data_IF_252998304641
#
_entry.id   IF_252998304641
#
_cell.length_a   1.000
_cell.length_b   1.000
_cell.length_c   1.000
_cell.angle_alpha   90.00
_cell.angle_beta   90.00
_cell.angle_gamma   90.00
#
_symmetry.space_group_name_H-M   'P 1'
#
loop_
_entity.id
_entity.type
_entity.pdbx_description
1 polymer ?
#
# COMPACT_ATOMS: atom_id res chain seq x y z
N UNK A 1 59.91 -33.67 34.49
CA UNK A 1 59.37 -33.50 33.55
C UNK A 1 57.91 -33.96 34.49
N UNK A 2 57.48 -32.61 34.90
CA UNK A 2 56.40 -33.17 36.17
C UNK A 2 54.45 -32.79 35.29
N UNK A 3 54.12 -34.12 35.48
CA UNK A 3 53.22 -33.99 34.70
C UNK A 3 52.04 -33.01 35.75
N UNK A 4 51.18 -32.45 34.50
CA UNK A 4 50.24 -31.23 35.04
C UNK A 4 48.82 -32.13 34.70
N UNK A 5 48.70 -31.90 36.09
CA UNK A 5 46.99 -32.60 36.41
C UNK A 5 46.30 -31.80 35.51
N UNK A 6 45.98 -32.67 34.24
CA UNK A 6 44.50 -32.23 33.28
C UNK A 6 43.57 -32.27 34.97
N UNK A 7 43.13 -31.26 35.23
CA UNK A 7 41.82 -30.98 35.86
C UNK A 7 40.80 -31.47 34.89
N UNK A 8 39.39 -32.50 35.56
CA UNK A 8 38.49 -32.96 35.42
C UNK A 8 38.15 -31.78 34.88
N UNK A 9 36.92 -31.61 33.13
CA UNK A 9 36.31 -30.64 32.83
C UNK A 9 35.40 -31.63 33.49
N UNK A 10 34.69 -30.59 34.66
CA UNK A 10 33.76 -31.04 35.10
C UNK A 10 32.19 -31.28 33.80
N UNK A 11 31.72 -31.93 33.53
CA UNK A 11 30.61 -31.97 32.87
C UNK A 11 29.27 -31.21 33.31
N UNK A 12 29.32 -29.94 33.11
CA UNK A 12 27.82 -28.90 33.35
C UNK A 12 27.06 -30.22 32.67
N UNK A 13 26.01 -29.84 33.11
CA UNK A 13 24.67 -30.48 32.90
C UNK A 13 23.52 -29.43 31.78
N UNK A 14 24.38 -27.95 32.24
CA UNK A 14 23.49 -27.42 31.10
C UNK A 14 22.07 -26.72 31.69
N UNK A 15 21.42 -27.22 33.24
CA UNK A 15 20.97 -26.61 33.77
C UNK A 15 21.31 -26.03 35.38
N UNK A 16 21.09 -24.94 35.52
CA UNK A 16 21.03 -23.80 36.36
C UNK A 16 20.60 -24.79 37.71
N UNK A 17 19.40 -25.24 38.24
CA UNK A 17 19.25 -25.77 39.63
C UNK A 17 20.20 -27.36 39.63
N UNK A 18 20.70 -27.59 38.90
CA UNK A 18 21.39 -28.94 38.96
C UNK A 18 22.83 -28.75 39.11
N UNK A 19 23.37 -27.53 38.35
CA UNK A 19 25.10 -27.34 38.44
C UNK A 19 25.25 -26.24 39.38
N UNK A 20 24.19 -25.64 40.21
CA UNK A 20 24.32 -24.79 41.16
C UNK A 20 23.81 -24.94 42.26
N UNK A 21 24.28 -24.79 43.37
CA UNK A 21 23.64 -25.76 45.24
C UNK A 21 22.48 -24.78 45.32
N UNK A 22 21.27 -25.37 45.70
CA UNK A 22 19.92 -24.45 45.85
C UNK A 22 19.89 -23.32 46.93
N UNK A 23 21.05 -23.36 47.54
CA UNK A 23 21.76 -22.76 49.11
C UNK A 23 22.03 -21.52 48.33
N UNK A 24 22.70 -21.10 47.48
CA UNK A 24 23.57 -20.18 46.29
C UNK A 24 22.49 -19.68 45.05
N UNK A 25 21.37 -20.28 44.61
CA UNK A 25 20.96 -19.89 43.33
C UNK A 25 20.41 -18.40 44.07
N UNK A 26 19.86 -17.77 44.58
CA UNK A 26 19.48 -16.57 44.50
C UNK A 26 20.06 -15.68 44.96
N UNK A 27 21.43 -15.79 45.59
CA UNK A 27 22.50 -15.14 45.81
C UNK A 27 23.82 -14.78 44.63
N UNK A 28 23.47 -15.97 43.60
CA UNK A 28 24.00 -16.08 42.20
C UNK A 28 23.73 -15.21 41.38
N UNK A 29 21.93 -15.48 41.40
CA UNK A 29 21.35 -14.66 40.19
C UNK A 29 21.11 -13.11 40.90
N UNK A 30 21.84 -12.61 42.07
CA UNK A 30 21.55 -11.15 42.53
C UNK A 30 22.76 -10.71 42.46
N UNK A 31 23.60 -11.59 42.66
CA UNK A 31 25.05 -11.08 42.61
C UNK A 31 25.30 -10.39 40.89
N UNK A 32 24.75 -11.61 39.86
CA UNK A 32 25.12 -11.14 38.24
C UNK A 32 24.35 -9.83 37.87
N UNK A 33 22.57 -10.00 38.44
CA UNK A 33 21.68 -8.82 38.37
C UNK A 33 22.64 -7.49 38.72
N UNK A 34 22.85 -7.76 39.97
CA UNK A 34 23.19 -6.12 40.22
C UNK A 34 24.59 -5.66 39.91
N UNK A 35 26.14 -6.38 39.59
CA UNK A 35 26.76 -6.19 38.58
C UNK A 35 26.42 -5.89 36.84
N UNK A 36 25.24 -6.53 36.32
CA UNK A 36 24.67 -6.21 34.98
C UNK A 36 24.31 -4.80 35.31
N UNK A 37 23.52 -4.07 36.11
CA UNK A 37 22.87 -3.19 36.57
C UNK A 37 24.14 -2.12 36.87
N UNK A 38 25.01 -2.51 37.10
CA UNK A 38 25.90 -1.67 37.71
C UNK A 38 26.28 -0.82 39.00
N UNK A 39 25.27 -1.88 39.76
CA UNK A 39 25.80 -1.21 41.31
C UNK A 39 26.40 -2.00 42.11
N UNK A 40 27.45 -3.27 41.55
CA UNK A 40 28.39 -3.75 42.55
C UNK A 40 29.63 -3.92 41.25
N UNK A 41 30.82 -4.35 41.70
CA UNK A 41 31.78 -4.82 41.37
C UNK A 41 31.69 -6.29 41.83
N UNK A 42 32.31 -6.98 41.30
CA UNK A 42 32.04 -8.74 41.90
C UNK A 42 33.25 -8.94 40.50
N UNK A 43 34.59 -9.62 40.90
CA UNK A 43 35.57 -10.03 40.41
C UNK A 43 35.62 -11.45 39.72
N UNK A 44 34.75 -12.24 40.63
CA UNK A 44 34.08 -13.25 40.03
C UNK A 44 33.36 -13.59 38.74
N UNK A 45 32.81 -12.03 38.32
CA UNK A 45 32.18 -12.04 36.92
C UNK A 45 32.33 -11.40 35.77
N UNK A 46 31.70 -11.69 34.66
CA UNK A 46 32.27 -11.19 33.70
C UNK A 46 31.46 -11.14 32.97
N UNK A 47 30.63 -9.86 32.84
CA UNK A 47 29.42 -9.50 31.70
C UNK A 47 30.29 -9.58 30.23
N UNK A 48 29.53 -10.21 29.09
CA UNK A 48 30.18 -9.95 27.74
C UNK A 48 29.65 -9.33 27.27
N UNK A 49 27.95 -9.79 27.13
CA UNK A 49 26.94 -8.21 26.82
C UNK A 49 25.63 -7.95 27.40
N UNK A 50 25.41 -6.35 26.93
CA UNK A 50 24.27 -6.32 27.92
C UNK A 50 22.83 -5.37 27.06
N UNK A 51 21.77 -5.78 27.50
CA UNK A 51 20.52 -5.66 26.30
C UNK A 51 19.63 -4.98 26.77
N UNK A 52 19.90 -3.43 27.32
CA UNK A 52 18.76 -2.42 27.74
C UNK A 52 17.85 -2.38 27.08
N UNK A 53 16.23 -3.22 27.34
CA UNK A 53 14.98 -3.26 27.25
C UNK A 53 14.11 -2.19 26.90
N UNK A 54 14.41 -1.78 28.56
CA UNK A 54 13.79 -0.41 28.69
C UNK A 54 14.62 -0.08 30.33
N UNK A 55 13.64 1.05 30.64
CA UNK A 55 14.21 1.20 31.90
C UNK A 55 14.61 0.41 32.72
N UNK A 56 13.27 -0.72 33.16
CA UNK A 56 13.56 -1.56 33.87
C UNK A 56 13.40 -3.19 33.62
N UNK A 57 14.26 -3.56 32.25
CA UNK A 57 14.49 -4.68 31.84
C UNK A 57 15.53 -4.45 31.24
N UNK A 58 16.77 -5.95 31.62
CA UNK A 58 17.44 -5.73 30.71
C UNK A 58 18.00 -7.60 30.60
N UNK A 59 18.56 -7.83 29.16
CA UNK A 59 19.19 -9.27 28.80
C UNK A 59 20.63 -8.95 29.06
N UNK A 60 20.94 -10.17 29.36
CA UNK A 60 22.76 -10.12 29.93
C UNK A 60 23.17 -11.36 29.54
N UNK A 61 24.85 -11.57 29.37
CA UNK A 61 24.86 -12.51 29.28
C UNK A 61 26.55 -12.28 29.40
N UNK A 62 27.29 -13.43 30.04
CA UNK A 62 28.53 -13.66 30.87
C UNK A 62 28.81 -14.96 31.27
N UNK A 63 29.86 -14.63 32.03
CA UNK A 63 30.28 -15.67 32.92
C UNK A 63 30.30 -15.40 34.47
N UNK A 64 30.18 -16.06 35.23
CA UNK A 64 30.72 -16.22 36.79
C UNK A 64 31.57 -17.10 36.96
N UNK A 65 32.49 -16.99 38.14
CA UNK A 65 33.46 -18.20 39.24
C UNK A 65 32.52 -18.69 39.83
N UNK A 66 32.42 -19.67 40.45
CA UNK A 66 31.57 -20.65 41.26
C UNK A 66 32.08 -21.81 41.71
N UNK A 67 32.59 -21.94 43.11
CA UNK A 67 33.65 -23.11 43.86
C UNK A 67 35.04 -23.25 42.68
N UNK A 68 35.45 -22.40 42.14
CA UNK A 68 36.56 -22.20 41.48
C UNK A 68 36.37 -22.85 40.11
N UNK A 69 34.84 -22.96 39.49
CA UNK A 69 34.50 -23.48 38.41
C UNK A 69 33.95 -22.21 37.33
N UNK A 70 34.11 -22.14 36.16
CA UNK A 70 33.71 -20.95 35.15
C UNK A 70 32.26 -21.53 34.98
N UNK A 71 31.04 -20.51 34.83
CA UNK A 71 30.23 -20.92 34.51
C UNK A 71 29.80 -19.17 33.22
N UNK A 72 29.04 -19.92 31.85
CA UNK A 72 28.45 -19.41 31.39
C UNK A 72 26.63 -19.39 31.30
N UNK A 73 26.44 -18.29 31.17
CA UNK A 73 24.95 -17.60 31.64
C UNK A 73 24.16 -16.84 30.64
N UNK A 74 22.93 -16.79 30.22
CA UNK A 74 22.41 -16.14 29.27
C UNK A 74 20.78 -15.26 30.26
N UNK A 75 20.70 -14.41 31.09
CA UNK A 75 20.08 -14.08 31.50
C UNK A 75 19.09 -12.74 31.46
N UNK A 76 17.71 -12.94 31.75
CA UNK A 76 16.88 -11.99 31.12
C UNK A 76 16.23 -11.18 33.17
N UNK A 77 16.62 -9.98 33.37
CA UNK A 77 15.99 -9.62 34.44
C UNK A 77 15.55 -8.18 34.18
N UNK A 78 14.02 -8.54 35.09
CA UNK A 78 13.54 -7.25 34.88
C UNK A 78 11.70 -6.89 36.11
N UNK A 79 11.18 -6.00 36.11
CA UNK A 79 10.02 -5.76 37.09
C UNK A 79 8.84 -6.35 36.74
N UNK A 80 8.32 -7.80 36.31
CA UNK A 80 7.19 -8.47 36.63
C UNK A 80 6.95 -9.73 37.04
N UNK A 81 8.50 -10.35 36.84
CA UNK A 81 8.36 -11.73 37.22
C UNK A 81 9.77 -12.06 37.60
N UNK A 82 10.73 -11.27 37.74
CA UNK A 82 11.93 -11.21 38.52
C UNK A 82 12.96 -11.93 37.85
N UNK A 83 14.13 -12.66 37.74
CA UNK A 83 15.28 -12.64 37.08
C UNK A 83 15.16 -14.13 36.82
N UNK A 84 14.75 -14.16 35.19
CA UNK A 84 14.66 -15.59 34.10
C UNK A 84 15.78 -16.21 33.60
N UNK A 85 16.63 -17.25 33.97
CA UNK A 85 17.20 -17.94 33.13
C UNK A 85 17.55 -18.32 31.58
N UNK A 86 17.46 -17.98 30.80
CA UNK A 86 16.77 -18.34 29.09
C UNK A 86 18.36 -19.41 29.08
N UNK A 87 19.55 -19.52 29.12
CA UNK A 87 20.87 -20.19 29.28
C UNK A 87 21.56 -20.72 30.18
N UNK A 88 22.17 -21.86 30.50
CA UNK A 88 23.26 -21.98 31.26
C UNK A 88 23.95 -22.60 31.24
N UNK A 89 25.47 -22.50 30.72
CA UNK A 89 26.63 -23.64 30.52
C UNK A 89 26.71 -24.10 28.70
N UNK A 90 25.48 -23.26 28.00
CA UNK A 90 25.94 -22.89 26.32
C UNK A 90 26.03 -21.79 26.33
N UNK A 91 26.58 -21.73 24.89
CA UNK A 91 26.67 -20.97 24.24
C UNK A 91 25.83 -20.21 23.69
N UNK A 92 25.39 -18.13 24.10
CA UNK A 92 23.80 -18.13 23.58
C UNK A 92 24.36 -16.70 23.74
N UNK A 93 24.02 -16.09 22.42
CA UNK A 93 24.18 -14.69 22.07
C UNK A 93 22.31 -13.64 22.06
N UNK A 94 22.87 -12.66 22.67
CA UNK A 94 21.60 -12.01 22.87
C UNK A 94 20.50 -11.51 21.46
N UNK A 95 19.89 -11.93 20.77
CA UNK A 95 19.36 -11.92 19.26
C UNK A 95 18.87 -10.54 19.40
N UNK A 96 19.31 -8.97 19.06
CA UNK A 96 18.66 -8.07 19.04
C UNK A 96 17.71 -7.52 17.55
N UNK A 97 16.44 -7.79 17.66
CA UNK A 97 16.23 -7.72 16.54
C UNK A 97 16.44 -6.11 16.17
N UNK A 98 16.35 -5.61 14.47
CA UNK A 98 16.35 -4.14 14.72
C UNK A 98 15.15 -3.47 14.90
N UNK A 99 15.44 -2.40 15.91
CA UNK A 99 14.29 -1.78 16.37
C UNK A 99 13.39 -0.93 15.45
N UNK A 100 12.31 -1.24 15.21
CA UNK A 100 11.69 -0.75 14.38
C UNK A 100 10.69 0.63 15.49
N UNK A 101 11.16 1.82 14.69
CA UNK A 101 10.69 2.90 15.37
C UNK A 101 9.11 3.78 15.62
N UNK A 102 8.86 4.01 16.56
CA UNK A 102 7.57 4.50 16.56
C UNK A 102 7.35 5.66 15.65
N UNK A 103 6.08 5.36 14.76
CA UNK A 103 5.62 6.45 13.58
C UNK A 103 4.21 7.19 13.84
N UNK A 104 4.09 7.56 13.16
CA UNK A 104 2.30 8.03 12.62
C UNK A 104 1.64 7.58 11.62
N UNK A 105 0.83 6.69 11.20
CA UNK A 105 0.13 5.86 10.51
C UNK A 105 -1.14 6.34 10.61
N UNK A 106 -1.87 6.73 9.44
CA UNK A 106 -3.71 7.61 9.27
C UNK A 106 -3.84 5.94 9.20
N UNK A 107 -5.83 6.13 9.72
CA UNK A 107 -6.51 5.44 9.33
C UNK A 107 -6.66 4.17 8.28
N UNK A 108 -6.90 3.30 8.08
CA UNK A 108 -6.83 2.14 7.51
C UNK A 108 -8.03 2.27 6.16
N UNK A 109 -8.92 2.87 6.53
CA UNK A 109 -10.08 3.60 5.81
C UNK A 109 -10.21 4.84 5.08
N UNK A 110 -9.29 5.80 5.87
CA UNK A 110 -8.66 7.11 5.46
C UNK A 110 -8.18 6.74 3.83
N UNK A 111 -6.97 5.67 4.23
CA UNK A 111 -6.16 5.43 2.94
C UNK A 111 -7.00 4.25 2.35
N UNK A 112 -7.85 3.68 2.41
CA UNK A 112 -8.45 2.76 1.33
C UNK A 112 -9.41 3.81 0.45
N UNK A 113 -10.26 5.09 1.16
CA UNK A 113 -10.59 5.67 0.88
C UNK A 113 -9.63 7.08 -0.23
N UNK A 114 -8.72 7.17 0.07
CA UNK A 114 -7.79 7.84 -0.49
C UNK A 114 -7.65 7.12 -1.97
N UNK A 115 -7.34 5.76 -1.73
CA UNK A 115 -7.19 5.58 -3.20
C UNK A 115 -8.45 5.51 -3.89
N UNK A 116 -9.15 4.93 -3.63
CA UNK A 116 -10.36 4.65 -4.10
C UNK A 116 -10.92 5.53 -4.65
N UNK A 117 -11.26 7.50 -4.17
CA UNK A 117 -11.56 8.22 -4.71
C UNK A 117 -10.39 9.07 -5.56
N UNK A 118 -9.06 8.41 -5.87
CA UNK A 118 -8.27 9.04 -5.93
C UNK A 118 -7.97 10.30 -6.06
N UNK A 119 -7.30 10.95 -4.73
CA UNK A 119 -6.73 11.71 -3.83
C UNK A 119 -5.74 10.96 -2.97
N UNK A 120 -5.22 9.72 -3.71
CA UNK A 120 -3.82 9.43 -2.99
C UNK A 120 -2.64 10.45 -2.79
N UNK A 121 -2.63 11.77 -3.49
CA UNK A 121 -1.14 12.03 -4.07
C UNK A 121 -1.61 12.95 -2.90
N UNK A 122 -2.36 13.94 -2.85
CA UNK A 122 -3.21 14.84 -1.70
C UNK A 122 -2.77 14.36 -0.29
N UNK A 123 -3.57 13.33 -0.17
CA UNK A 123 -3.58 12.98 1.14
C UNK A 123 -2.07 12.22 1.51
N UNK A 124 -1.45 11.72 0.55
CA UNK A 124 0.27 11.32 1.29
C UNK A 124 0.93 12.34 1.35
N UNK A 125 0.57 13.92 0.76
CA UNK A 125 1.32 14.80 1.14
C UNK A 125 1.07 15.57 2.24
N UNK A 126 -0.47 15.66 2.67
CA UNK A 126 -1.00 15.96 4.18
C UNK A 126 -0.73 15.08 5.30
N UNK A 127 -0.27 13.91 5.22
CA UNK A 127 -0.14 12.85 5.88
C UNK A 127 1.80 13.14 6.63
N UNK A 128 2.61 13.25 5.26
CA UNK A 128 3.89 13.66 5.35
C UNK A 128 4.27 15.19 6.16
N UNK A 129 3.07 15.79 6.04
CA UNK A 129 3.23 16.74 6.32
C UNK A 129 3.21 17.31 8.07
N UNK A 130 1.81 16.40 7.93
CA UNK A 130 1.00 16.24 9.56
C UNK A 130 2.51 15.54 10.25
N UNK A 131 2.77 14.13 10.11
CA UNK A 131 4.23 13.60 10.48
C UNK A 131 5.43 14.72 10.49
N UNK A 132 5.72 15.46 9.48
CA UNK A 132 6.91 16.48 9.90
C UNK A 132 6.13 18.01 10.80
N UNK A 133 5.47 18.19 11.02
CA UNK A 133 5.31 18.99 11.93
C UNK A 133 4.36 20.24 11.02
N UNK A 134 4.53 20.13 9.92
CA UNK A 134 4.00 21.63 8.78
C UNK A 134 2.88 21.72 8.38
N UNK A 135 1.40 20.03 8.75
CA UNK A 135 0.60 20.08 8.28
C UNK A 135 -0.52 20.83 9.36
N UNK A 136 -2.00 20.90 9.09
CA UNK A 136 -2.86 21.24 9.85
C UNK A 136 -3.10 20.68 11.19
N UNK A 137 -2.33 19.63 11.34
CA UNK A 137 -2.59 18.99 12.69
C UNK A 137 -1.19 18.66 13.24
N UNK A 138 0.34 18.84 12.38
CA UNK A 138 1.10 18.55 12.54
C UNK A 138 2.02 18.84 13.81
N UNK A 139 1.37 20.23 14.49
CA UNK A 139 1.60 20.60 15.83
C UNK A 139 1.04 19.75 17.08
N UNK A 140 0.31 18.94 16.74
CA UNK A 140 -0.36 18.21 17.86
C UNK A 140 0.43 16.89 17.62
N UNK A 141 0.10 16.51 16.59
CA UNK A 141 0.94 15.08 16.48
C UNK A 141 2.09 14.50 16.04
N UNK A 142 3.28 15.74 15.21
CA UNK A 142 4.27 14.88 15.17
C UNK A 142 5.61 14.39 16.53
N UNK A 143 5.05 15.17 17.25
CA UNK A 143 5.49 14.98 19.01
C UNK A 143 5.28 13.22 19.57
N UNK A 144 4.04 12.89 19.40
CA UNK A 144 3.26 12.09 20.14
C UNK A 144 4.42 10.45 19.58
N UNK A 145 4.74 10.10 18.61
CA UNK A 145 5.22 9.07 18.88
C UNK A 145 6.94 8.26 19.62
N UNK A 146 7.27 9.54 19.02
CA UNK A 146 8.93 9.71 20.30
C UNK A 146 8.60 9.89 21.96
N UNK A 147 7.13 10.81 21.68
CA UNK A 147 6.74 10.84 23.16
C UNK A 147 6.61 9.49 23.95
N UNK A 148 5.88 8.61 23.59
CA UNK A 148 5.11 7.40 23.47
C UNK A 148 6.30 6.39 23.77
N UNK A 149 7.44 6.52 22.99
CA UNK A 149 8.57 5.62 22.68
C UNK A 149 9.28 5.76 24.18
N UNK A 150 9.32 7.21 24.75
CA UNK A 150 10.44 7.57 25.55
C UNK A 150 9.89 7.04 26.86
N UNK A 151 8.43 7.35 26.79
CA UNK A 151 7.24 7.05 27.66
C UNK A 151 7.67 5.29 28.10
N UNK A 152 7.31 4.55 27.13
CA UNK A 152 7.59 3.05 27.18
C UNK A 152 8.90 2.56 27.90
N UNK A 153 9.85 3.37 27.34
CA UNK A 153 11.13 3.15 28.05
C UNK A 153 11.19 3.16 29.18
N UNK A 154 10.91 5.00 29.91
CA UNK A 154 11.01 5.40 31.07
C UNK A 154 10.16 5.32 31.90
N UNK A 155 9.10 4.78 31.85
CA UNK A 155 8.26 4.29 32.77
C UNK A 155 6.63 3.16 32.04
N UNK A 156 7.14 2.20 31.88
CA UNK A 156 6.72 1.10 31.13
C UNK A 156 5.85 0.12 32.45
N UNK A 157 4.61 -0.01 32.02
CA UNK A 157 3.75 -0.23 32.88
C UNK A 157 2.40 0.54 33.36
N UNK A 158 3.00 1.95 33.11
CA UNK A 158 2.07 2.89 33.61
C UNK A 158 1.00 3.34 32.73
N UNK A 159 0.49 3.11 31.50
CA UNK A 159 -0.33 3.19 30.42
C UNK A 159 -0.47 4.28 30.19
N UNK A 160 0.54 5.56 30.13
CA UNK A 160 1.03 7.14 29.14
C UNK A 160 1.03 6.32 27.83
N UNK A 161 1.42 5.04 27.27
CA UNK A 161 0.79 5.06 25.60
C UNK A 161 0.02 5.17 25.69
N UNK A 162 -1.58 4.96 26.42
CA UNK A 162 -2.82 4.93 25.76
C UNK A 162 -2.94 6.61 25.65
N UNK A 163 -2.79 7.34 26.11
CA UNK A 163 -2.95 8.42 26.15
C UNK A 163 -2.63 9.16 24.84
N UNK A 164 -1.61 8.51 24.20
CA UNK A 164 -0.58 8.87 22.95
C UNK A 164 -1.85 8.58 21.76
N UNK A 165 -2.15 7.75 22.25
CA UNK A 165 -2.58 6.43 20.96
C UNK A 165 -4.26 7.44 20.77
N UNK A 166 -4.73 7.41 21.84
CA UNK A 166 -6.12 8.28 22.26
C UNK A 166 -6.07 9.72 21.71
N UNK A 167 -5.17 10.29 21.85
CA UNK A 167 -4.96 11.99 21.02
C UNK A 167 -4.77 11.53 19.55
N UNK A 168 -3.68 10.33 19.11
CA UNK A 168 -4.00 10.31 17.77
C UNK A 168 -5.00 10.07 17.00
N UNK A 169 -5.78 9.20 17.56
CA UNK A 169 -7.29 8.59 17.24
C UNK A 169 -8.07 9.70 16.80
N UNK A 170 -7.76 10.91 18.14
CA UNK A 170 -8.91 12.18 17.50
C UNK A 170 -8.79 13.00 16.42
N UNK A 171 -7.42 12.56 15.74
CA UNK A 171 -6.93 13.25 14.03
C UNK A 171 -7.16 12.14 13.26
N UNK A 172 -7.96 11.06 13.30
CA UNK A 172 -8.08 9.39 12.53
C UNK A 172 -6.74 8.80 12.23
N UNK A 173 -5.57 9.11 12.95
CA UNK A 173 -3.99 8.80 13.04
C UNK A 173 -3.94 7.35 14.32
N UNK A 174 -3.18 6.67 14.12
CA UNK A 174 -2.49 5.65 14.78
C UNK A 174 -0.99 5.79 15.08
N UNK A 175 -0.64 5.71 16.27
CA UNK A 175 0.61 5.21 16.85
C UNK A 175 1.00 4.08 16.45
N UNK A 176 1.97 3.59 15.34
CA UNK A 176 2.51 2.13 15.00
C UNK A 176 3.85 2.03 14.36
N UNK A 177 4.51 1.13 13.49
CA UNK A 177 5.53 1.24 13.26
C UNK A 177 6.07 1.65 12.04
N UNK A 178 7.49 1.85 12.02
CA UNK A 178 7.98 2.47 10.54
C UNK A 178 7.41 1.42 9.72
N UNK A 179 7.72 0.47 9.52
CA UNK A 179 7.38 -0.71 8.40
C UNK A 179 5.86 -0.67 8.16
N UNK A 180 5.34 -0.61 8.81
CA UNK A 180 3.36 -0.24 8.65
C UNK A 180 3.29 1.00 7.98
N UNK A 181 4.01 2.37 8.23
CA UNK A 181 4.01 3.42 7.39
C UNK A 181 4.15 3.23 6.10
N UNK A 182 5.60 2.38 5.93
CA UNK A 182 6.00 2.10 4.94
C UNK A 182 5.00 1.15 4.14
N UNK A 183 4.69 0.40 4.10
CA UNK A 183 3.46 -0.34 3.59
C UNK A 183 2.37 0.56 3.56
N UNK A 184 1.66 2.06 4.27
CA UNK A 184 0.58 2.96 3.83
C UNK A 184 1.31 3.56 2.42
N UNK A 185 2.45 3.88 3.07
CA UNK A 185 3.04 4.88 1.65
C UNK A 185 2.66 4.34 0.16
N UNK A 186 3.33 2.63 0.13
CA UNK A 186 3.49 1.69 -1.31
C UNK A 186 2.05 1.82 -1.48
N UNK A 187 0.99 1.31 -0.60
CA UNK A 187 -0.32 1.19 -1.14
C UNK A 187 -1.01 2.61 -1.40
N UNK A 188 -0.52 3.73 -1.12
CA UNK A 188 -0.88 5.35 -1.60
C UNK A 188 -0.39 5.55 -3.01
N UNK A 189 0.87 5.18 -2.82
CA UNK A 189 2.29 5.86 -3.90
C UNK A 189 1.29 4.49 -5.32
N UNK A 190 1.22 3.53 -5.13
CA UNK A 190 0.36 2.66 -5.94
C UNK A 190 -0.43 2.85 -6.49
N UNK A 191 -1.62 3.64 -5.53
CA UNK A 191 -2.44 4.35 -6.17
C UNK A 191 -2.87 5.69 -7.18
N UNK A 192 -1.42 6.12 -7.25
CA UNK A 192 -1.00 7.54 -7.89
C UNK A 192 -1.06 7.28 -8.99
N UNK A 193 0.08 6.18 -9.55
CA UNK A 193 0.29 5.96 -10.79
C UNK A 193 -0.42 4.71 -11.51
N UNK A 194 -0.39 4.79 -13.10
CA UNK A 194 -1.54 4.04 -13.74
C UNK A 194 -0.65 3.61 -15.34
N UNK A 195 -0.40 2.64 -15.26
CA UNK A 195 0.09 1.76 -16.32
C UNK A 195 -0.64 2.02 -17.69
N UNK A 196 -0.23 2.80 -18.90
CA UNK A 196 -0.77 2.85 -20.00
C UNK A 196 -0.03 2.41 -20.93
N UNK A 197 -0.60 2.39 -22.34
CA UNK A 197 -0.30 1.86 -23.34
C UNK A 197 1.22 2.65 -24.15
N UNK A 198 1.80 2.52 -24.65
CA UNK A 198 2.83 3.15 -25.31
C UNK A 198 2.10 3.66 -26.82
N UNK A 199 1.56 5.00 -26.87
CA UNK A 199 1.32 5.21 -28.24
C UNK A 199 1.88 6.65 -28.74
N UNK A 200 3.12 6.49 -29.61
CA UNK A 200 4.18 6.78 -29.66
C UNK A 200 4.51 8.08 -29.77
N UNK A 201 5.59 8.71 -29.57
CA UNK A 201 6.54 10.25 -29.02
C UNK A 201 6.18 11.36 -29.97
N UNK A 202 4.99 11.34 -31.16
CA UNK A 202 5.24 12.54 -31.84
C UNK A 202 3.14 12.86 -31.94
N UNK A 203 2.53 12.42 -31.91
CA UNK A 203 1.23 13.01 -31.43
C UNK A 203 0.45 12.71 -32.45
N UNK A 204 0.96 12.56 -33.87
CA UNK A 204 0.41 12.07 -35.10
C UNK A 204 -0.34 10.61 -35.39
N UNK A 205 -0.06 9.83 -34.50
CA UNK A 205 -0.41 8.22 -34.74
C UNK A 205 -1.48 7.69 -33.77
N UNK A 206 -1.81 8.69 -32.73
CA UNK A 206 -3.65 8.45 -32.12
C UNK A 206 -4.41 8.70 -33.13
N UNK A 207 -4.52 9.44 -33.97
CA UNK A 207 -5.51 9.52 -35.05
C UNK A 207 -5.58 8.41 -36.12
N UNK A 208 -4.47 7.34 -36.19
CA UNK A 208 -4.31 6.66 -36.86
C UNK A 208 -4.17 4.92 -36.50
N UNK A 209 -4.03 4.90 -35.24
CA UNK A 209 -4.00 3.90 -34.24
C UNK A 209 -5.22 3.00 -33.92
N UNK A 210 -5.53 1.90 -34.12
CA UNK A 210 -6.94 1.08 -33.99
C UNK A 210 -6.96 1.28 -32.31
N UNK A 211 -8.28 2.25 -32.28
CA UNK A 211 -9.05 2.02 -31.03
C UNK A 211 -9.15 0.42 -30.08
N UNK A 212 -9.39 -0.26 -30.72
CA UNK A 212 -9.83 -1.76 -29.84
C UNK A 212 -8.67 -2.53 -29.81
N UNK A 213 -7.36 -2.24 -30.58
CA UNK A 213 -6.27 -2.80 -30.74
C UNK A 213 -5.40 -2.28 -29.37
N UNK A 214 -5.52 -1.15 -29.41
CA UNK A 214 -4.53 -0.41 -28.10
C UNK A 214 -5.52 -0.82 -26.50
N UNK A 215 -6.86 -0.70 -26.26
CA UNK A 215 -7.84 -1.43 -25.21
C UNK A 215 -7.58 -2.42 -25.03
N UNK A 216 -7.03 -3.35 -26.54
CA UNK A 216 -6.50 -4.72 -25.65
C UNK A 216 -5.27 -5.28 -25.37
N UNK A 217 -4.29 -4.29 -25.98
CA UNK A 217 -3.08 -4.04 -25.61
C UNK A 217 -2.88 -3.62 -24.06
N UNK A 218 -3.61 -2.69 -23.89
CA UNK A 218 -3.80 -2.06 -22.47
C UNK A 218 -4.36 -2.86 -21.56
N UNK A 219 -5.32 -3.97 -22.26
CA UNK A 219 -5.67 -4.97 -21.25
C UNK A 219 -3.96 -6.39 -20.82
N UNK A 220 -3.80 -6.58 -21.59
CA UNK A 220 -2.48 -7.49 -21.67
C UNK A 220 -1.27 -6.65 -20.60
N UNK A 221 -1.04 -5.56 -20.56
CA UNK A 221 -0.31 -4.56 -19.87
C UNK A 221 -0.70 -4.97 -18.46
N UNK A 222 -1.75 -5.16 -18.12
CA UNK A 222 -2.17 -5.30 -16.94
C UNK A 222 -2.24 -6.60 -16.25
N UNK A 223 -2.58 -7.79 -17.16
CA UNK A 223 -3.22 -9.45 -16.82
C UNK A 223 -1.63 -9.61 -16.08
N UNK A 224 -1.49 -10.15 -15.20
CA UNK A 224 -0.42 -10.51 -14.35
C UNK A 224 -0.28 -12.24 -14.60
N UNK A 225 -1.26 -12.83 -15.59
CA UNK A 225 -1.13 -14.01 -15.85
C UNK A 225 -0.09 -14.12 -17.76
N UNK A 226 0.40 -12.85 -18.58
CA UNK A 226 1.15 -12.77 -19.17
C UNK A 226 2.36 -12.45 -18.69
N UNK A 227 3.32 -12.49 -19.12
CA UNK A 227 5.06 -12.53 -18.81
C UNK A 227 5.22 -11.00 -18.78
N UNK A 228 4.38 -10.19 -19.80
CA UNK A 228 4.29 -8.52 -19.98
C UNK A 228 4.34 -8.22 -18.75
N UNK A 229 2.48 -8.47 -18.59
CA UNK A 229 1.80 -8.01 -16.97
C UNK A 229 2.62 -8.53 -15.79
N UNK A 230 2.66 -9.83 -15.78
CA UNK A 230 4.01 -9.79 -14.58
C UNK A 230 5.32 -8.98 -14.15
N UNK A 231 6.10 -9.08 -15.55
CA UNK A 231 7.28 -7.77 -15.72
C UNK A 231 6.67 -6.60 -14.75
N UNK A 232 5.50 -6.13 -15.63
CA UNK A 232 5.08 -4.41 -15.08
C UNK A 232 4.49 -4.46 -14.13
N UNK A 233 4.06 -5.36 -13.29
CA UNK A 233 3.94 -5.32 -11.54
C UNK A 233 4.86 -5.33 -11.01
N UNK A 234 6.29 -6.40 -11.50
CA UNK A 234 7.53 -6.37 -10.68
C UNK A 234 8.53 -4.81 -10.61
N UNK A 235 8.37 -4.29 -11.34
CA UNK A 235 8.64 -3.17 -12.02
C UNK A 235 8.04 -2.14 -11.12
N UNK A 236 6.83 -2.17 -11.10
CA UNK A 236 5.70 -1.21 -10.64
C UNK A 236 5.80 -1.44 -8.94
N UNK A 237 6.23 -2.34 -8.37
CA UNK A 237 6.41 -2.92 -7.01
C UNK A 237 7.55 -2.46 -6.48
N UNK A 238 8.75 -2.35 -7.82
CA UNK A 238 10.24 -2.41 -6.96
C UNK A 238 10.11 -0.62 -7.15
N UNK A 239 9.51 0.59 -7.85
CA UNK A 239 9.48 1.63 -8.47
C UNK A 239 8.56 2.23 -6.98
N UNK A 240 7.68 1.17 -6.61
CA UNK A 240 6.81 1.92 -5.40
C UNK A 240 7.54 1.89 -4.21
N UNK A 241 8.26 1.00 -4.23
CA UNK A 241 8.86 0.81 -3.02
C UNK A 241 10.22 1.68 -2.75
N UNK A 242 10.67 2.54 -3.52
CA UNK A 242 11.68 3.22 -3.68
C UNK A 242 11.64 4.24 -3.44
N UNK A 243 10.32 4.63 -4.14
CA UNK A 243 9.42 6.07 -3.87
C UNK A 243 8.84 6.15 -2.82
N UNK A 244 8.25 4.99 -1.60
CA UNK A 244 7.84 5.12 -0.07
C UNK A 244 9.35 5.03 0.81
N UNK A 245 10.41 4.63 0.12
CA UNK A 245 11.48 4.97 0.83
C UNK A 245 12.00 6.42 1.22
N UNK A 246 12.63 7.00 -0.38
CA UNK A 246 13.30 8.34 -0.52
C UNK A 246 11.86 9.64 -0.57
N UNK A 247 10.59 9.26 -0.50
CA UNK A 247 9.55 10.50 -1.15
C UNK A 247 9.56 11.29 -2.20
N UNK A 248 10.36 10.70 -3.10
CA UNK A 248 10.59 10.73 -4.60
C UNK A 248 9.81 10.51 -5.90
N UNK A 249 8.63 11.27 -5.54
CA UNK A 249 6.72 10.62 -6.23
C UNK A 249 7.35 11.19 -7.73
N UNK A 250 8.59 10.74 -8.32
CA UNK A 250 8.96 10.93 -9.77
C UNK A 250 9.43 9.51 -10.29
N UNK A 251 9.08 8.70 -11.68
CA UNK A 251 10.11 7.36 -11.77
C UNK A 251 11.29 8.22 -12.34
N UNK A 252 12.39 7.66 -12.30
CA UNK A 252 13.43 7.56 -12.54
C UNK A 252 13.64 7.51 -14.17
N UNK A 253 14.56 8.35 -14.87
CA UNK A 253 14.75 7.83 -16.34
C UNK A 253 14.92 6.23 -16.63
N UNK A 254 15.57 5.36 -16.11
CA UNK A 254 15.77 4.00 -15.86
C UNK A 254 14.56 3.39 -15.67
N UNK A 255 13.66 3.44 -14.79
CA UNK A 255 12.19 3.03 -14.31
C UNK A 255 11.59 3.20 -15.47
N UNK A 256 11.27 4.67 -15.92
CA UNK A 256 10.06 4.94 -17.00
C UNK A 256 11.63 4.27 -18.52
N UNK A 257 12.38 4.17 -18.48
CA UNK A 257 12.86 3.13 -19.58
C UNK A 257 12.72 1.70 -19.59
N UNK A 258 12.38 1.13 -18.81
CA UNK A 258 12.32 0.19 -18.39
C UNK A 258 10.47 -0.33 -18.63
N UNK A 259 9.83 0.69 -18.30
CA UNK A 259 8.21 0.77 -18.48
C UNK A 259 8.03 0.96 -20.24
N UNK A 260 9.11 1.49 -20.72
CA UNK A 260 8.58 1.88 -22.31
C UNK A 260 9.06 0.20 -23.29
N UNK A 261 10.45 -0.13 -22.74
CA UNK A 261 10.83 -1.84 -23.24
C UNK A 261 9.30 -2.38 -22.91
N UNK A 262 8.16 -2.31 -21.97
CA UNK A 262 7.54 -3.56 -22.23
C UNK A 262 6.44 -3.10 -22.85
N UNK A 263 6.34 -2.01 -23.66
CA UNK A 263 5.07 -0.89 -23.98
C UNK A 263 4.30 -0.36 -23.59
N UNK A 264 4.85 -0.10 -22.02
CA UNK A 264 4.18 0.70 -21.41
C UNK A 264 4.50 1.95 -21.32
N UNK A 265 3.90 2.79 -20.32
CA UNK A 265 4.05 4.17 -20.10
C UNK A 265 3.32 4.40 -18.37
N UNK A 266 4.20 5.39 -17.82
CA UNK A 266 3.46 5.63 -16.62
C UNK A 266 2.85 6.80 -16.58
N UNK A 267 1.61 6.81 -16.08
CA UNK A 267 0.95 8.49 -16.00
C UNK A 267 -0.19 8.36 -14.59
N UNK A 268 -0.63 9.69 -14.46
CA UNK A 268 -1.50 9.43 -13.11
C UNK A 268 -3.12 9.58 -14.13
N UNK A 269 -3.82 9.54 -13.13
CA UNK A 269 -4.95 9.11 -13.40
C UNK A 269 -5.86 9.88 -14.38
N UNK A 270 -5.77 11.30 -14.09
CA UNK A 270 -6.29 12.24 -15.41
C UNK A 270 -6.15 11.88 -16.83
N UNK A 271 -4.66 11.50 -17.13
CA UNK A 271 -3.96 11.31 -18.35
C UNK A 271 -4.34 9.35 -19.14
N UNK A 272 -5.05 8.73 -17.90
CA UNK A 272 -5.68 7.03 -18.59
C UNK A 272 -6.88 7.71 -18.95
N UNK A 273 -7.86 8.31 -18.15
CA UNK A 273 -9.24 8.48 -18.07
C UNK A 273 -9.45 9.17 -19.72
N UNK A 274 -8.68 10.11 -19.88
CA UNK A 274 -8.52 11.20 -20.65
C UNK A 274 -8.46 10.21 -22.22
N UNK A 275 -7.14 9.85 -21.84
CA UNK A 275 -7.25 7.91 -22.93
C UNK A 275 -8.16 7.35 -23.59
N UNK A 276 -8.39 6.91 -21.99
CA UNK A 276 -9.89 6.12 -22.40
C UNK A 276 -11.20 6.52 -23.12
N UNK A 277 -11.31 7.56 -22.34
CA UNK A 277 -12.63 8.18 -23.25
C UNK A 277 -12.79 9.17 -24.53
N UNK A 278 -11.02 9.06 -25.26
CA UNK A 278 -10.79 9.50 -26.69
C UNK A 278 -10.97 7.67 -27.50
N UNK A 279 -10.29 6.80 -26.99
CA UNK A 279 -10.49 5.63 -27.56
C UNK A 279 -11.82 4.84 -27.65
N UNK A 280 -12.48 5.09 -26.53
CA UNK A 280 -14.12 5.22 -26.79
C UNK A 280 -14.62 5.88 -27.51
N UNK A 281 -14.58 6.73 -27.46
CA UNK A 281 -15.14 7.98 -28.15
C UNK A 281 -15.11 7.53 -29.62
N UNK A 282 -14.03 6.77 -30.36
CA UNK A 282 -13.65 6.48 -31.45
C UNK A 282 -14.21 5.14 -31.80
N UNK A 283 -14.46 4.36 -30.88
CA UNK A 283 -15.28 3.38 -31.19
C UNK A 283 -16.41 2.93 -31.55
N UNK A 284 -17.14 4.03 -30.79
CA UNK A 284 -18.63 4.46 -30.42
C UNK A 284 -19.22 5.13 -31.76
N UNK A 285 -20.41 4.23 -32.74
CA UNK A 285 -21.61 5.35 -32.74
C UNK A 285 -22.68 4.73 -32.60
N UNK A 286 -23.65 6.06 -33.22
CA UNK A 286 -24.83 6.11 -32.70
C UNK A 286 -25.72 6.10 -33.85
N UNK A 287 -26.12 4.73 -34.74
CA UNK A 287 -27.07 4.62 -36.15
C UNK A 287 -28.60 5.37 -36.01
N UNK A 288 -29.32 6.08 -36.54
CA UNK A 288 -30.86 5.96 -36.62
C UNK A 288 -31.10 4.72 -37.08
N UNK A 289 -32.35 3.76 -35.95
CA UNK A 289 -32.75 2.79 -36.64
C UNK A 289 -33.80 2.86 -38.05
N UNK A 290 -33.48 1.66 -38.82
CA UNK A 290 -34.25 2.54 -40.38
C UNK A 290 -35.73 2.32 -39.70
N UNK A 291 -36.83 3.58 -39.95
CA UNK A 291 -38.41 3.07 -39.76
C UNK A 291 -39.03 2.99 -38.51
N UNK A 292 -37.92 2.93 -37.28
CA UNK A 292 -38.60 4.05 -36.31
C UNK A 292 -39.32 5.27 -36.08
N UNK A 293 -40.52 5.04 -35.62
CA UNK A 293 -41.74 5.54 -35.44
C UNK A 293 -41.69 6.45 -34.41
N UNK A 294 -41.50 7.51 -34.74
CA UNK A 294 -41.46 8.97 -33.94
C UNK A 294 -42.45 8.99 -32.65
N UNK A 295 -43.65 8.41 -33.09
CA UNK A 295 -44.52 8.63 -31.95
C UNK A 295 -43.91 7.63 -30.52
N UNK A 296 -43.12 7.05 -30.62
CA UNK A 296 -42.43 5.59 -29.81
C UNK A 296 -41.73 6.49 -28.79
N UNK A 297 -41.22 7.69 -29.15
CA UNK A 297 -40.40 8.46 -28.53
C UNK A 297 -40.63 8.78 -27.27
N UNK A 298 -40.10 8.69 -26.17
CA UNK A 298 -40.31 9.67 -24.82
C UNK A 298 -40.91 10.93 -24.90
N UNK A 299 -41.89 10.87 -23.56
CA UNK A 299 -42.33 12.61 -23.45
C UNK A 299 -40.74 13.41 -22.74
N UNK A 300 -40.70 15.05 -23.52
CA UNK A 300 -40.28 15.25 -22.80
C UNK A 300 -40.78 15.84 -21.16
N UNK A 301 -39.91 15.85 -20.33
CA UNK A 301 -40.81 15.99 -18.80
C UNK A 301 -41.10 17.43 -18.71
N UNK A 302 -40.03 18.33 -19.47
CA UNK A 302 -40.00 19.83 -18.80
C UNK A 302 -41.14 20.39 -20.17
N UNK A 303 -41.03 19.70 -21.28
CA UNK A 303 -42.19 20.29 -22.24
C UNK A 303 -43.80 19.51 -21.98
N UNK A 304 -43.90 18.92 -21.03
CA UNK A 304 -45.24 18.20 -20.82
C UNK A 304 -45.70 19.14 -19.57
N UNK A 305 -44.90 19.19 -18.70
CA UNK A 305 -44.93 20.47 -17.79
C UNK A 305 -45.41 21.24 -18.47
N UNK A 306 -44.94 22.65 -19.42
CA UNK A 306 -45.06 23.43 -20.04
C UNK A 306 -46.96 23.36 -20.88
N UNK A 307 -47.05 22.53 -21.66
CA UNK A 307 -48.23 22.07 -21.95
C UNK A 307 -49.78 21.82 -21.16
N UNK A 308 -49.28 22.03 -19.89
CA UNK A 308 -50.09 21.82 -18.60
C UNK A 308 -50.13 23.75 -18.20
N UNK A 309 -49.35 24.69 -18.59
CA UNK A 309 -49.37 26.04 -18.62
C UNK A 309 -50.19 26.88 -19.73
N UNK A 310 -49.20 26.07 -20.75
CA UNK A 310 -49.86 26.89 -22.12
C UNK A 310 -49.66 26.07 -23.25
N UNK A 311 -50.73 25.07 -23.62
CA UNK A 311 -50.18 24.32 -24.71
C UNK A 311 -50.03 24.94 -25.83
N UNK A 312 -50.33 25.95 -26.51
CA UNK A 312 -50.00 26.71 -27.61
C UNK A 312 -48.50 27.12 -27.66
N UNK A 313 -47.64 27.24 -26.57
CA UNK A 313 -46.13 27.31 -26.29
C UNK A 313 -45.48 26.13 -26.88
N UNK A 314 -46.36 24.51 -26.92
CA UNK A 314 -45.50 23.88 -26.94
C UNK A 314 -45.82 22.79 -28.40
N UNK A 315 -44.99 22.98 -29.45
CA UNK A 315 -44.90 22.95 -30.85
C UNK A 315 -45.03 20.55 -30.53
N UNK A 316 -44.32 20.28 -29.97
CA UNK A 316 -43.97 18.88 -29.34
C UNK A 316 -44.07 18.28 -28.03
N UNK A 317 -44.32 17.59 -27.56
CA UNK A 317 -43.52 17.04 -26.02
C UNK A 317 -43.12 15.80 -26.43
N UNK A 318 -41.97 15.23 -27.51
CA UNK A 318 -41.30 14.15 -27.47
C UNK A 318 -39.99 15.06 -27.03
N UNK A 319 -39.02 14.07 -26.79
CA UNK A 319 -38.03 14.55 -26.54
C UNK A 319 -37.14 14.97 -27.75
N UNK A 320 -36.12 15.73 -27.96
CA UNK A 320 -35.02 15.98 -29.40
C UNK A 320 -34.26 14.11 -29.44
N UNK A 321 -34.22 13.64 -30.08
CA UNK A 321 -33.22 12.12 -30.83
C UNK A 321 -32.03 12.72 -30.60
N UNK A 322 -31.49 14.09 -31.24
CA UNK A 322 -29.92 14.11 -31.66
C UNK A 322 -29.41 14.81 -30.28
N UNK A 323 -30.25 15.81 -29.64
CA UNK A 323 -29.78 15.87 -28.72
C UNK A 323 -29.68 14.72 -27.45
N UNK A 324 -30.35 13.80 -27.33
CA UNK A 324 -30.65 12.69 -26.39
C UNK A 324 -29.31 12.15 -26.14
N UNK A 325 -28.94 11.27 -27.75
CA UNK A 325 -28.00 10.77 -27.89
C UNK A 325 -26.77 11.50 -27.89
N UNK A 326 -26.52 12.83 -28.33
CA UNK A 326 -25.11 13.53 -27.37
C UNK A 326 -25.01 13.39 -26.45
N UNK A 327 -25.96 13.45 -25.33
CA UNK A 327 -25.64 13.66 -24.00
C UNK A 327 -25.42 12.13 -23.09
N UNK A 328 -26.09 11.09 -24.00
CA UNK A 328 -26.25 9.83 -23.71
C UNK A 328 -24.51 9.40 -24.30
N UNK A 329 -24.17 10.04 -25.37
CA UNK A 329 -22.48 9.82 -25.45
C UNK A 329 -21.41 10.21 -24.85
N UNK A 330 -21.88 11.77 -24.38
CA UNK A 330 -21.32 12.29 -23.23
C UNK A 330 -20.92 11.40 -21.76
N UNK A 331 -22.62 10.82 -21.37
CA UNK A 331 -22.60 10.09 -19.90
C UNK A 331 -22.20 8.54 -20.50
N UNK A 332 -21.54 8.19 -21.34
CA UNK A 332 -20.92 6.41 -21.57
C UNK A 332 -19.86 6.53 -21.87
N UNK A 333 -19.48 7.86 -22.71
CA UNK A 333 -17.75 8.40 -22.30
C UNK A 333 -17.38 8.52 -20.93
N UNK A 334 -17.80 9.12 -20.26
CA UNK A 334 -17.64 10.07 -18.99
C UNK A 334 -17.67 8.74 -18.04
N UNK A 335 -18.40 7.50 -17.98
CA UNK A 335 -18.63 6.36 -17.44
C UNK A 335 -17.62 5.47 -17.95
N UNK A 336 -17.65 4.96 -19.04
CA UNK A 336 -16.28 3.81 -19.29
C UNK A 336 -15.13 4.28 -19.06
N UNK A 337 -14.79 5.66 -19.56
CA UNK A 337 -13.33 6.14 -19.09
C UNK A 337 -12.68 6.14 -17.78
N UNK A 338 -13.75 6.29 -16.83
CA UNK A 338 -13.71 6.40 -15.39
C UNK A 338 -13.65 5.20 -15.10
N UNK A 339 -14.52 3.66 -15.49
CA UNK A 339 -14.86 2.27 -15.28
C UNK A 339 -13.24 1.63 -15.16
N UNK A 340 -13.35 0.55 -14.70
CA UNK A 340 -12.08 -0.43 -14.90
C UNK A 340 -12.70 -1.86 -15.96
N UNK A 341 -14.36 -1.68 -16.22
CA UNK A 341 -14.14 -2.51 -17.67
C UNK A 341 -14.58 -1.75 -19.08
N UNK A 342 -14.35 -2.64 -20.16
CA UNK A 342 -14.02 -2.28 -21.23
C UNK A 342 -15.28 -2.84 -21.81
N UNK A 343 -16.16 -3.11 -21.21
CA UNK A 343 -17.75 -3.84 -21.56
C UNK A 343 -18.69 -2.57 -21.32
N UNK A 344 -19.83 -3.03 -22.81
CA UNK A 344 -20.68 -1.85 -22.75
C UNK A 344 -21.97 -2.93 -22.20
N UNK A 345 -22.33 -1.93 -21.39
CA UNK A 345 -23.72 -2.62 -20.75
C UNK A 345 -24.90 -2.47 -21.33
N UNK A 346 -25.66 -3.35 -21.37
CA UNK A 346 -26.96 -3.47 -22.26
C UNK A 346 -28.18 -2.58 -21.80
N UNK A 347 -27.90 -1.95 -21.00
CA UNK A 347 -28.90 -0.73 -20.27
C UNK A 347 -28.52 0.30 -21.16
N UNK A 348 -27.26 0.66 -21.86
CA UNK A 348 -26.50 1.76 -23.01
C UNK A 348 -26.89 1.38 -24.43
N UNK A 349 -27.58 0.08 -24.85
CA UNK A 349 -28.05 -0.46 -25.67
C UNK A 349 -29.92 0.03 -25.91
N UNK A 350 -30.32 -0.39 -24.91
CA UNK A 350 -31.83 0.08 -24.73
C UNK A 350 -31.70 1.47 -24.63
N UNK A 351 -30.96 2.23 -23.41
CA UNK A 351 -31.43 3.70 -23.84
C UNK A 351 -31.13 4.21 -25.07
N UNK A 352 -30.46 3.73 -25.85
CA UNK A 352 -30.17 4.16 -27.57
C UNK A 352 -31.47 3.75 -28.68
N UNK A 353 -31.91 2.97 -27.85
CA UNK A 353 -33.03 2.40 -28.63
C UNK A 353 -34.60 3.11 -28.33
N UNK A 354 -34.71 3.57 -27.51
CA UNK A 354 -35.40 4.71 -26.52
C UNK A 354 -35.73 5.66 -27.17
N UNK A 355 -34.40 6.11 -28.06
CA UNK A 355 -34.71 7.62 -28.84
C UNK A 355 -34.32 7.40 -30.21
N UNK A 356 -34.62 5.97 -30.27
CA UNK A 356 -34.37 5.20 -32.06
C UNK A 356 -33.39 5.19 -32.68
N UNK A 357 -32.28 5.01 -31.68
CA UNK A 357 -30.64 4.90 -32.42
C UNK A 357 -30.37 3.57 -31.78
N UNK A 358 -29.67 2.93 -32.63
CA UNK A 358 -28.51 1.74 -32.28
C UNK A 358 -27.46 2.34 -32.06
N UNK A 359 -26.85 1.84 -30.47
CA UNK A 359 -25.58 1.64 -30.59
C UNK A 359 -24.37 0.54 -30.90
N UNK A 360 -23.69 1.03 -32.02
CA UNK A 360 -22.63 0.70 -32.86
C UNK A 360 -21.24 0.52 -31.61
N UNK A 361 -20.55 -0.36 -31.67
CA UNK A 361 -19.33 -0.32 -31.20
C UNK A 361 -18.78 -1.33 -31.60
N UNK A 362 -17.38 -0.66 -33.13
CA UNK A 362 -16.51 -1.06 -33.52
C UNK A 362 -15.11 -1.69 -33.02
N UNK A 363 -15.80 -3.20 -32.73
CA UNK A 363 -14.29 -3.87 -32.28
C UNK A 363 -13.88 -3.85 -33.96
N UNK A 364 -12.28 -5.15 -33.31
CA UNK A 364 -11.44 -5.31 -34.30
C UNK A 364 -11.78 -6.18 -34.85
N UNK A 365 -13.16 -6.63 -35.64
CA UNK A 365 -13.77 -7.54 -36.63
C UNK A 365 -12.74 -7.10 -38.13
N UNK A 366 -11.40 -8.29 -38.65
CA UNK A 366 -10.84 -7.87 -39.72
C UNK A 366 -12.29 -8.45 -40.56
N UNK A 367 -12.86 -7.29 -42.02
CA UNK A 367 -13.41 -7.83 -42.49
C UNK A 367 -12.05 -8.57 -43.64
N UNK A 368 -13.14 -9.56 -43.69
CA UNK A 368 -12.01 -10.29 -44.87
C UNK A 368 -11.86 -9.92 -46.08
N UNK A 369 -10.24 -9.53 -46.19
CA UNK A 369 -10.12 -9.43 -48.17
C UNK A 369 -10.79 -9.77 -48.64
N UNK A 370 -11.83 -9.62 -49.55
CA UNK A 370 -12.48 -9.72 -50.56
C UNK A 370 -11.55 -11.20 -51.42
N UNK A 371 -12.25 -12.09 -51.23
CA UNK A 371 -11.77 -13.24 -52.22
C UNK A 371 -11.55 -12.22 -53.71
N UNK A 372 -10.64 -12.02 -53.90
CA UNK A 372 -10.19 -12.34 -55.87
C UNK A 372 -10.89 -13.32 -56.74
N UNK A 373 -12.11 -12.60 -56.79
CA UNK A 373 -13.13 -13.44 -58.37
C UNK A 373 -11.32 -14.60 -59.15
N UNK A 374 -11.55 -15.66 -58.63
CA UNK A 374 -10.75 -16.36 -59.89
C UNK A 374 -11.58 -15.78 -60.89
N UNK A 375 -11.33 -15.10 -62.17
CA UNK A 375 -11.09 -14.91 -63.36
C UNK A 375 -10.86 -16.35 -64.03
N UNK A 376 -12.06 -17.00 -64.46
CA UNK A 376 -11.52 -18.14 -65.48
C UNK A 376 -10.91 -18.09 -66.85
#
# INVERSE_FOLDING_TARGET
MGDASEKPQAEFSGDFEKDVGAHLQDDVLQRIVEVAWGYAEDTEISIDDVDQLNALNIEITGTIEIDGQEHSFHIKDGNNNGTEILSWNEDAAIHREPRDPLTLIPDGNAVSAAVRYERAEDFLETWEKDKAGTGEYGEALSKLPSAQAYDSFFAPGTGAAKSYQDKAAEYEYQIGYESDAFHVRKTLIGGIFKVMPVICENGSELSVANPAEVLADWADLKDTETDTGRAIKSAMSAMVARMADDLVLHPTAEEAGAFRVLGASLARRPAEVALRGLLWSRMISFEPIEGFDPKELPENPIAELFKVFDSEMVGSTKVNPVMEITDLTEQFVSKISRGSSDTVDQAWYDAAARVGYQLVVRSAEHEPAPTESMEM
#
